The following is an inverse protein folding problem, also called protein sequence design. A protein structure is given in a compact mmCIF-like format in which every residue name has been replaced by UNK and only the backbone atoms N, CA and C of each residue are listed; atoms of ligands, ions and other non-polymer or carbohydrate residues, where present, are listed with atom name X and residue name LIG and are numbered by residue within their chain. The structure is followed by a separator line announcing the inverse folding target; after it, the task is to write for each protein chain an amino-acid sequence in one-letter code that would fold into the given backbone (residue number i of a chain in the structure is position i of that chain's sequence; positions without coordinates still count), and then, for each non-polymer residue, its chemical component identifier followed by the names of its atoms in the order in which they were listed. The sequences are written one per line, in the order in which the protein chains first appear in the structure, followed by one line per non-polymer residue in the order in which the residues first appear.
data_IF_204674676010
#
_entry.id   IF_204674676010
#
_cell.length_a   1.000
_cell.length_b   1.000
_cell.length_c   1.000
_cell.angle_alpha   90.00
_cell.angle_beta   90.00
_cell.angle_gamma   90.00
#
_symmetry.space_group_name_H-M   'P 1'
#
loop_
_entity.id
_entity.type
_entity.pdbx_description
1 polymer ?
#
# COMPACT_ATOMS: atom_id res chain seq x y z
N UNK A 1 40.97 0.83 22.79
CA UNK A 1 40.89 1.97 22.78
C UNK A 1 41.05 2.67 21.86
N UNK A 2 40.84 2.85 20.48
CA UNK A 2 41.80 3.67 19.87
C UNK A 2 41.08 4.81 19.96
N UNK A 3 42.30 5.91 19.33
CA UNK A 3 42.23 7.48 19.79
C UNK A 3 40.85 7.86 18.84
N UNK A 4 39.88 7.88 19.51
CA UNK A 4 38.05 8.63 18.66
C UNK A 4 38.80 10.12 17.98
N UNK A 5 38.94 9.81 16.89
CA UNK A 5 38.79 11.34 15.57
C UNK A 5 37.90 12.16 16.60
N UNK A 6 37.77 13.36 16.63
CA UNK A 6 36.54 14.33 16.81
C UNK A 6 35.30 13.90 15.92
N UNK A 7 34.49 13.42 15.81
CA UNK A 7 33.22 13.10 15.40
C UNK A 7 32.52 14.34 14.99
N UNK A 8 32.97 15.60 14.47
CA UNK A 8 32.18 16.72 13.99
C UNK A 8 32.17 17.32 12.98
N UNK A 9 31.19 17.29 12.43
CA UNK A 9 30.54 17.23 10.75
C UNK A 9 30.61 18.82 10.66
N UNK A 10 30.96 19.49 9.68
CA UNK A 10 31.03 21.36 9.39
C UNK A 10 29.26 21.25 8.86
N UNK A 11 28.56 20.18 8.07
CA UNK A 11 27.29 20.80 7.90
C UNK A 11 26.34 19.25 7.94
N UNK A 12 25.48 19.45 8.22
CA UNK A 12 24.36 18.59 7.60
C UNK A 12 24.31 17.48 6.37
N UNK A 13 24.97 18.21 5.17
CA UNK A 13 25.71 17.53 4.28
C UNK A 13 26.09 16.28 4.54
N UNK A 14 27.28 16.38 5.45
CA UNK A 14 28.39 15.66 5.32
C UNK A 14 27.91 14.37 6.19
N UNK A 15 26.52 14.30 6.98
CA UNK A 15 25.94 13.15 7.24
C UNK A 15 24.90 12.16 6.32
N UNK A 16 24.77 13.00 5.07
CA UNK A 16 24.17 11.85 4.24
C UNK A 16 25.02 10.85 3.63
N UNK A 17 24.08 10.19 3.76
CA UNK A 17 24.89 8.62 3.45
C UNK A 17 24.76 7.74 4.80
N UNK A 18 25.94 6.56 4.29
CA UNK A 18 26.02 5.41 5.44
C UNK A 18 24.83 5.67 6.55
N UNK A 19 23.31 4.83 5.91
CA UNK A 19 22.29 4.91 6.05
C UNK A 19 22.65 2.87 6.62
N UNK A 20 22.10 3.15 7.96
CA UNK A 20 22.35 1.12 8.47
C UNK A 20 21.53 0.47 7.58
N UNK A 21 22.29 -1.15 7.63
CA UNK A 21 21.47 -1.95 7.19
C UNK A 21 20.78 -2.42 8.83
N UNK A 22 19.48 -3.22 8.54
CA UNK A 22 18.94 -3.92 9.44
C UNK A 22 18.31 -4.95 9.50
N UNK A 23 18.26 -5.97 9.65
CA UNK A 23 18.12 -7.28 9.41
C UNK A 23 16.36 -7.47 9.65
N UNK A 24 15.17 -7.89 8.71
CA UNK A 24 13.69 -7.99 9.12
C UNK A 24 13.49 -9.27 9.61
N UNK A 25 12.91 -9.61 10.69
CA UNK A 25 12.88 -10.73 11.35
C UNK A 25 11.37 -11.34 11.00
N UNK A 26 10.12 -10.22 11.48
CA UNK A 26 8.90 -10.59 11.71
C UNK A 26 7.72 -10.35 10.56
N UNK A 27 8.58 -9.40 10.01
CA UNK A 27 7.56 -9.11 8.32
C UNK A 27 7.97 -10.47 7.21
N UNK A 28 9.39 -10.77 7.93
CA UNK A 28 9.92 -11.82 6.61
C UNK A 28 9.61 -13.32 7.47
N UNK A 29 9.12 -13.54 8.22
CA UNK A 29 8.87 -15.06 8.96
C UNK A 29 8.21 -16.03 7.59
N UNK A 30 8.75 -16.72 7.48
CA UNK A 30 8.72 -17.98 6.71
C UNK A 30 8.88 -17.76 5.14
N UNK A 31 9.66 -16.97 5.12
CA UNK A 31 11.17 -16.63 4.09
C UNK A 31 11.98 -17.47 4.86
N UNK A 32 12.90 -18.02 3.79
CA UNK A 32 14.20 -18.95 3.80
C UNK A 32 15.46 -17.96 3.33
N UNK A 33 15.00 -16.83 2.53
CA UNK A 33 16.32 -15.99 2.36
C UNK A 33 16.46 -14.78 3.75
N UNK A 34 17.36 -14.72 3.94
CA UNK A 34 18.05 -13.02 4.90
C UNK A 34 17.45 -12.41 3.75
N UNK A 35 16.65 -10.94 4.54
CA UNK A 35 16.69 -9.85 3.81
C UNK A 35 16.72 -8.87 5.35
N UNK A 36 17.73 -7.54 4.28
CA UNK A 36 18.49 -6.51 5.06
C UNK A 36 17.67 -5.71 4.89
N UNK A 37 16.75 -4.78 5.61
CA UNK A 37 16.67 -3.27 4.91
C UNK A 37 17.49 -1.99 4.87
N UNK A 38 18.02 -1.58 4.07
CA UNK A 38 18.84 -0.23 3.98
C UNK A 38 17.97 0.86 3.93
N UNK A 39 18.60 1.51 5.35
CA UNK A 39 17.14 2.20 5.98
C UNK A 39 17.47 3.89 5.47
N UNK A 40 17.22 3.92 3.85
CA UNK A 40 17.47 5.47 3.27
C UNK A 40 17.06 6.28 3.95
N UNK A 41 15.71 6.10 4.86
CA UNK A 41 14.89 7.11 5.46
C UNK A 41 15.10 7.93 6.49
N UNK A 42 16.72 7.36 7.13
CA UNK A 42 17.45 7.82 8.23
C UNK A 42 18.49 8.92 7.47
N UNK A 43 18.46 9.43 6.21
CA UNK A 43 18.89 10.76 5.89
C UNK A 43 18.52 11.72 6.39
N UNK A 44 18.94 13.38 6.75
CA UNK A 44 18.50 13.86 7.41
C UNK A 44 17.01 14.79 7.05
N UNK A 45 17.44 14.49 5.78
CA UNK A 45 15.74 15.12 5.12
C UNK A 45 14.63 13.84 4.94
N UNK A 46 15.17 12.69 5.32
CA UNK A 46 14.22 11.52 5.42
C UNK A 46 13.71 10.83 4.59
N UNK A 47 15.02 10.75 3.21
CA UNK A 47 15.21 10.12 2.61
C UNK A 47 15.93 9.46 1.20
N UNK A 48 16.28 8.73 0.53
CA UNK A 48 17.17 8.00 -0.48
C UNK A 48 17.65 9.67 -1.48
N UNK A 49 16.15 10.47 -1.54
CA UNK A 49 17.05 11.66 -2.36
C UNK A 49 17.70 12.51 -2.25
N UNK A 50 18.37 12.46 -0.65
CA UNK A 50 19.01 13.60 0.03
C UNK A 50 20.49 13.29 -0.59
N UNK A 51 20.94 11.91 -0.94
CA UNK A 51 21.89 11.85 -1.87
C UNK A 51 21.79 12.48 -3.32
N UNK A 52 21.37 12.47 -4.03
CA UNK A 52 21.01 12.86 -5.45
C UNK A 52 21.17 14.81 -4.97
N UNK A 53 20.25 15.32 -4.10
CA UNK A 53 20.57 16.96 -4.06
C UNK A 53 22.31 17.50 -4.11
N UNK A 54 22.87 16.78 -3.09
CA UNK A 54 24.45 17.83 -3.28
C UNK A 54 25.00 17.25 -4.50
N UNK A 55 24.78 15.81 -5.08
CA UNK A 55 25.25 15.25 -5.92
C UNK A 55 25.57 16.37 -7.58
N UNK A 56 23.83 16.39 -7.36
CA UNK A 56 23.48 17.57 -8.93
C UNK A 56 23.90 18.68 -8.61
N UNK A 57 23.94 19.65 -7.28
CA UNK A 57 24.28 20.60 -7.32
C UNK A 57 26.14 20.65 -7.31
N UNK A 58 26.79 19.89 -7.05
CA UNK A 58 28.50 19.85 -7.06
C UNK A 58 28.17 19.87 -8.76
N UNK A 59 27.70 19.13 -9.29
CA UNK A 59 27.74 18.74 -11.21
C UNK A 59 27.55 20.60 -11.53
N UNK A 60 26.19 20.73 -11.01
CA UNK A 60 26.14 21.73 -11.77
C UNK A 60 27.03 23.41 -10.94
N UNK A 61 27.62 23.05 -10.36
CA UNK A 61 28.99 24.05 -9.70
C UNK A 61 29.83 24.16 -10.82
N UNK A 62 30.38 22.92 -10.64
CA UNK A 62 31.22 22.52 -11.42
C UNK A 62 31.66 22.21 -12.91
N UNK A 63 30.04 22.62 -13.48
CA UNK A 63 30.09 22.79 -14.81
C UNK A 63 29.57 24.57 -15.21
N UNK A 64 29.39 25.13 -14.37
CA UNK A 64 29.32 26.68 -14.11
C UNK A 64 27.82 26.64 -14.59
N UNK A 65 26.75 25.42 -14.31
CA UNK A 65 25.49 26.13 -14.96
C UNK A 65 24.99 26.86 -13.79
N UNK A 66 25.28 26.87 -11.96
CA UNK A 66 24.76 26.94 -11.34
C UNK A 66 25.84 28.40 -10.85
N UNK A 67 25.71 29.60 -10.31
CA UNK A 67 26.58 30.23 -9.98
C UNK A 67 26.24 30.85 -8.47
N UNK A 68 27.08 31.39 -7.77
CA UNK A 68 26.58 32.10 -6.21
C UNK A 68 25.41 32.72 -6.20
N UNK A 69 24.25 32.16 -5.44
CA UNK A 69 23.25 32.99 -5.16
C UNK A 69 22.06 32.60 -6.25
N UNK A 70 22.42 31.23 -7.15
CA UNK A 70 21.64 30.98 -8.24
C UNK A 70 20.52 30.16 -7.41
N UNK A 71 19.48 29.87 -8.26
CA UNK A 71 18.23 29.32 -8.37
C UNK A 71 18.31 27.99 -8.33
N UNK A 72 17.73 27.28 -8.01
CA UNK A 72 17.67 25.87 -8.26
C UNK A 72 16.08 25.41 -8.49
N UNK A 73 16.03 25.01 -9.62
CA UNK A 73 14.45 24.95 -10.10
C UNK A 73 14.25 23.12 -10.33
N UNK A 74 12.95 22.63 -9.54
CA UNK A 74 12.79 21.33 -10.04
C UNK A 74 11.06 20.53 -10.25
N UNK A 75 11.06 19.97 -10.93
CA UNK A 75 9.62 19.26 -10.77
C UNK A 75 9.77 17.90 -10.10
N UNK A 76 9.40 17.62 -9.03
CA UNK A 76 9.18 16.86 -7.59
C UNK A 76 8.31 16.40 -7.09
N UNK A 77 8.15 14.83 -7.05
CA UNK A 77 7.37 14.25 -6.25
C UNK A 77 7.18 14.45 -4.88
N UNK A 78 8.57 15.26 -4.27
CA UNK A 78 9.01 16.21 -2.94
C UNK A 78 10.32 15.43 -2.06
N UNK A 79 10.49 14.36 -1.99
CA UNK A 79 11.51 13.83 -2.14
C UNK A 79 12.68 14.69 -2.56
N UNK A 80 12.88 14.82 -3.38
CA UNK A 80 14.12 15.27 -4.49
C UNK A 80 13.94 16.76 -3.97
N UNK A 81 13.17 17.10 -3.81
CA UNK A 81 13.00 18.67 -3.74
C UNK A 81 13.27 18.72 -2.21
N UNK A 82 13.31 18.37 -1.15
CA UNK A 82 13.60 18.27 0.22
C UNK A 82 15.37 17.85 0.05
N UNK A 83 16.17 16.78 -0.54
CA UNK A 83 17.49 16.94 -0.32
C UNK A 83 18.01 18.14 -1.53
N UNK A 84 17.40 18.85 -2.25
CA UNK A 84 18.09 19.72 -3.11
C UNK A 84 17.77 21.02 -1.95
N UNK A 85 16.53 21.11 -1.27
CA UNK A 85 16.57 22.51 -0.42
C UNK A 85 17.78 22.23 0.88
N UNK A 86 17.89 20.97 1.46
CA UNK A 86 18.87 21.14 2.35
C UNK A 86 19.81 21.55 1.66
N UNK A 87 20.51 21.09 0.81
CA UNK A 87 21.96 21.79 0.26
C UNK A 87 21.74 22.97 -0.32
N UNK A 88 20.19 23.10 -0.74
CA UNK A 88 20.46 24.60 -1.10
C UNK A 88 20.67 25.80 0.05
N UNK A 89 19.62 25.35 1.39
CA UNK A 89 19.93 25.97 2.05
C UNK A 89 21.97 26.30 3.05
N UNK A 90 22.14 24.89 2.80
CA UNK A 90 23.42 25.67 3.22
C UNK A 90 24.17 25.93 2.37
N UNK A 91 24.50 26.02 1.42
CA UNK A 91 25.25 26.56 0.31
C UNK A 91 24.73 28.18 -0.57
N UNK A 92 23.98 28.48 0.36
CA UNK A 92 23.36 30.05 -0.32
C UNK A 92 22.74 29.98 -1.37
N UNK A 93 21.39 28.96 -2.13
CA UNK A 93 21.08 28.98 -2.83
C UNK A 93 19.31 29.26 -2.91
N UNK A 94 18.26 29.67 -3.86
CA UNK A 94 17.11 30.01 -4.11
C UNK A 94 16.41 28.19 -4.75
N UNK A 95 15.35 28.13 -4.17
CA UNK A 95 14.82 26.66 -4.27
C UNK A 95 13.41 27.28 -5.19
N UNK A 96 12.87 26.78 -6.21
CA UNK A 96 11.19 26.60 -6.87
C UNK A 96 10.79 25.18 -6.83
N UNK A 97 10.24 24.80 -6.47
CA UNK A 97 9.92 23.00 -6.33
C UNK A 97 8.36 23.56 -7.43
N UNK A 98 8.15 22.98 -8.33
CA UNK A 98 6.85 22.56 -9.15
C UNK A 98 6.67 20.94 -8.70
N UNK A 99 5.00 21.08 -8.18
CA UNK A 99 4.32 20.01 -7.67
C UNK A 99 3.34 19.63 -8.15
N UNK A 100 2.88 18.12 -8.76
CA UNK A 100 1.12 18.13 -8.35
C UNK A 100 0.07 18.42 -7.46
N UNK A 101 -1.12 18.82 -7.71
CA UNK A 101 -2.00 18.38 -6.56
C UNK A 101 -2.35 17.21 -5.81
N UNK A 102 -1.94 16.23 -6.23
CA UNK A 102 -1.74 14.72 -5.59
C UNK A 102 -0.99 14.55 -4.19
N UNK A 103 -0.06 15.42 -4.60
CA UNK A 103 1.02 15.32 -3.12
C UNK A 103 0.61 15.31 -1.90
N UNK A 104 1.04 15.00 -1.17
CA UNK A 104 0.57 15.19 0.20
C UNK A 104 1.06 17.14 0.79
N UNK A 105 0.26 17.33 1.91
CA UNK A 105 0.40 18.23 2.28
C UNK A 105 1.65 18.37 3.30
N UNK A 106 2.01 17.81 4.07
CA UNK A 106 2.99 17.14 4.71
C UNK A 106 4.64 17.67 3.90
N UNK A 107 4.37 17.34 2.65
CA UNK A 107 5.36 17.36 1.35
C UNK A 107 5.47 19.07 1.37
N UNK A 108 4.65 19.44 0.63
CA UNK A 108 4.52 20.68 0.33
C UNK A 108 4.96 21.82 2.10
N UNK A 109 4.72 21.70 3.20
CA UNK A 109 4.68 22.21 4.44
C UNK A 109 6.15 21.87 4.26
N UNK A 110 6.42 20.92 4.38
CA UNK A 110 8.13 20.95 4.66
C UNK A 110 8.78 21.34 3.24
N UNK A 111 8.68 21.42 2.34
CA UNK A 111 9.77 22.42 1.62
C UNK A 111 9.59 23.94 1.98
N UNK A 112 8.06 24.56 2.09
CA UNK A 112 8.43 25.68 2.52
C UNK A 112 8.68 26.18 4.18
N UNK A 113 9.15 25.27 4.49
CA UNK A 113 9.75 25.15 6.24
C UNK A 113 11.63 25.31 5.93
N UNK A 114 11.75 24.77 4.76
CA UNK A 114 13.17 25.32 4.00
C UNK A 114 13.38 26.38 3.40
N UNK A 115 12.11 27.20 3.08
CA UNK A 115 12.10 28.41 2.67
C UNK A 115 12.12 28.35 0.95
N UNK A 116 11.69 27.59 0.48
CA UNK A 116 11.79 26.96 -0.95
C UNK A 116 10.29 27.67 -1.86
N UNK A 117 10.00 27.97 -2.83
CA UNK A 117 8.33 28.55 -3.35
C UNK A 117 7.86 27.19 -4.09
N UNK A 118 7.03 27.13 -3.52
CA UNK A 118 6.48 26.13 -4.00
C UNK A 118 5.51 26.32 -4.90
N UNK A 119 5.11 25.78 -6.36
CA UNK A 119 4.60 26.26 -6.98
C UNK A 119 3.60 24.85 -7.33
N UNK A 120 1.93 24.65 -7.25
CA UNK A 120 1.49 23.94 -7.58
C UNK A 120 0.65 23.60 -8.61
N UNK A 121 0.64 22.09 -9.62
CA UNK A 121 0.39 22.69 -10.99
C UNK A 121 -0.88 21.46 -11.01
N UNK A 122 -1.83 21.52 -12.21
CA UNK A 122 -3.02 20.28 -11.68
C UNK A 122 -1.95 18.54 -11.99
N UNK A 123 -2.53 17.66 -11.53
CA UNK A 123 -2.71 16.43 -11.45
C UNK A 123 -3.00 15.84 -12.83
N UNK A 124 -4.43 16.33 -13.50
CA UNK A 124 -5.23 15.37 -14.65
C UNK A 124 -4.57 15.93 -15.85
N UNK A 125 -3.24 16.38 -16.14
CA UNK A 125 -3.06 16.77 -17.57
C UNK A 125 -1.88 16.09 -18.05
N UNK A 126 -1.72 15.87 -19.42
CA UNK A 126 -1.12 14.97 -20.23
C UNK A 126 0.28 15.47 -19.65
N UNK A 127 1.87 14.71 -19.87
CA UNK A 127 2.92 15.47 -19.43
C UNK A 127 3.42 16.86 -20.60
N UNK A 128 2.96 16.40 -21.68
CA UNK A 128 3.21 17.59 -23.32
C UNK A 128 2.06 18.58 -22.52
N UNK A 129 1.03 18.72 -21.71
CA UNK A 129 0.24 19.82 -21.50
C UNK A 129 1.40 21.09 -20.48
N UNK A 130 0.93 22.17 -21.28
CA UNK A 130 1.54 23.52 -20.96
C UNK A 130 1.38 23.97 -19.22
N UNK A 131 0.76 22.95 -18.77
CA UNK A 131 0.26 23.56 -17.18
C UNK A 131 0.45 22.18 -16.50
N UNK A 132 1.57 20.80 -17.17
CA UNK A 132 2.14 20.06 -16.35
C UNK A 132 3.53 20.34 -15.69
N UNK A 133 3.49 19.89 -14.56
CA UNK A 133 4.65 20.63 -13.54
C UNK A 133 5.77 20.19 -14.01
N UNK A 134 6.32 19.24 -15.22
CA UNK A 134 7.26 19.28 -16.04
C UNK A 134 7.55 20.57 -17.11
N UNK A 135 6.94 20.81 -17.79
CA UNK A 135 6.55 22.54 -18.74
C UNK A 135 6.49 23.29 -17.80
N UNK A 136 6.19 23.54 -16.59
CA UNK A 136 5.86 24.75 -16.01
C UNK A 136 7.45 24.39 -14.90
N UNK A 137 8.06 23.68 -14.67
CA UNK A 137 9.46 23.94 -14.15
C UNK A 137 10.43 24.02 -15.39
N UNK A 138 10.45 23.41 -16.37
CA UNK A 138 11.46 23.92 -17.58
C UNK A 138 10.94 24.98 -17.92
N UNK A 139 9.96 25.98 -17.96
CA UNK A 139 9.93 27.46 -18.30
C UNK A 139 10.37 28.17 -17.19
N UNK A 140 9.88 28.04 -15.89
CA UNK A 140 10.47 28.38 -14.59
C UNK A 140 11.99 29.05 -14.92
N UNK A 141 12.53 27.83 -15.06
CA UNK A 141 14.12 27.99 -15.24
C UNK A 141 14.43 28.61 -16.21
N UNK A 142 14.09 28.40 -17.96
CA UNK A 142 14.30 29.68 -18.80
C UNK A 142 14.40 30.65 -18.37
N UNK A 143 13.15 31.06 -17.56
CA UNK A 143 12.44 32.76 -17.61
C UNK A 143 13.59 33.21 -16.34
N UNK A 144 13.84 31.87 -15.25
CA UNK A 144 14.86 32.54 -14.25
C UNK A 144 16.11 32.98 -14.36
N UNK A 145 16.93 34.44 -14.32
CA UNK A 145 18.24 34.26 -14.28
C UNK A 145 18.86 33.67 -13.56
N UNK A 146 20.21 33.11 -13.22
CA UNK A 146 20.89 32.22 -12.77
C UNK A 146 20.40 30.68 -12.25
N UNK A 147 19.40 30.25 -13.01
CA UNK A 147 18.21 29.03 -12.32
C UNK A 147 19.63 27.91 -13.11
N UNK A 148 19.10 26.75 -12.72
CA UNK A 148 19.78 25.64 -12.84
C UNK A 148 18.43 24.67 -12.50
N UNK A 149 17.93 24.02 -13.74
CA UNK A 149 17.06 22.83 -13.41
C UNK A 149 17.50 21.72 -13.51
N UNK A 150 17.60 21.13 -12.46
CA UNK A 150 17.92 19.84 -11.45
C UNK A 150 17.60 18.80 -12.69
N UNK A 151 16.33 18.32 -13.17
CA UNK A 151 15.76 17.83 -13.99
C UNK A 151 16.24 16.11 -13.54
N UNK A 152 15.94 15.53 -11.92
CA UNK A 152 16.05 14.48 -11.96
C UNK A 152 16.07 13.14 -12.74
N UNK A 153 15.70 13.11 -13.84
CA UNK A 153 14.70 12.27 -14.53
C UNK A 153 16.02 11.88 -15.64
N UNK A 154 16.74 12.79 -16.05
CA UNK A 154 17.57 13.17 -16.97
C UNK A 154 19.41 13.10 -16.66
N UNK A 155 19.50 13.42 -15.15
CA UNK A 155 20.41 13.92 -14.68
C UNK A 155 21.60 13.00 -14.50
N UNK A 156 22.90 13.05 -15.13
CA UNK A 156 24.06 11.58 -14.77
C UNK A 156 24.31 11.37 -13.54
N UNK A 157 24.34 12.56 -12.71
CA UNK A 157 24.67 13.23 -11.48
C UNK A 157 23.18 12.42 -10.00
N UNK A 158 21.82 11.93 -10.69
CA UNK A 158 21.25 11.28 -9.83
C UNK A 158 21.56 9.40 -9.50
N UNK A 159 21.95 8.59 -10.72
CA UNK A 159 22.69 7.28 -10.75
C UNK A 159 23.76 7.65 -10.06
N UNK A 160 24.62 8.93 -10.69
CA UNK A 160 26.31 8.53 -9.97
C UNK A 160 26.46 8.60 -8.40
N UNK A 161 25.19 9.58 -7.67
CA UNK A 161 25.63 9.27 -6.43
C UNK A 161 25.21 7.92 -5.94
N UNK A 162 24.53 7.58 -6.28
CA UNK A 162 24.05 5.80 -5.32
C UNK A 162 25.48 4.83 -6.33
N UNK A 163 25.94 5.08 -7.07
CA UNK A 163 27.00 4.18 -7.95
C UNK A 163 28.22 4.45 -6.76
N UNK A 164 28.53 5.98 -6.56
CA UNK A 164 29.85 6.39 -5.49
C UNK A 164 29.20 6.37 -3.82
N UNK A 165 28.19 6.16 -3.68
CA UNK A 165 27.60 5.93 -2.22
C UNK A 165 27.06 5.05 -2.11
N UNK A 166 25.35 4.66 -2.22
CA UNK A 166 24.86 3.53 -2.15
C UNK A 166 25.44 2.44 -2.25
N UNK A 167 25.79 2.05 -3.46
CA UNK A 167 26.28 0.67 -3.76
C UNK A 167 27.41 0.55 -2.61
N UNK A 168 28.82 1.08 -2.57
CA UNK A 168 29.97 1.01 -2.23
C UNK A 168 29.56 0.64 -0.76
N UNK A 169 28.79 1.57 0.32
CA UNK A 169 28.50 1.39 1.55
C UNK A 169 27.35 -0.22 1.68
N UNK A 170 26.72 -0.58 0.62
CA UNK A 170 26.19 -1.90 1.15
C UNK A 170 26.76 -2.93 0.93
N UNK A 171 27.60 -2.82 -0.31
CA UNK A 171 28.66 -3.58 -0.42
C UNK A 171 29.92 -4.44 0.81
N UNK A 172 30.37 -2.83 1.58
CA UNK A 172 30.88 -2.42 2.76
C UNK A 172 30.15 -2.93 4.30
N UNK A 173 29.13 -3.00 4.24
CA UNK A 173 28.54 -3.33 5.01
C UNK A 173 27.65 -4.52 5.35
N UNK A 174 27.59 -5.43 4.01
CA UNK A 174 27.13 -6.58 3.96
C UNK A 174 28.54 -7.67 4.17
N UNK A 175 29.99 -7.43 4.11
CA UNK A 175 30.88 -7.97 3.84
C UNK A 175 31.69 -8.37 2.28
N UNK A 176 30.73 -7.68 1.85
CA UNK A 176 30.54 -8.87 -0.21
C UNK A 176 29.55 -9.77 -0.10
N UNK A 177 28.99 -9.62 1.15
CA UNK A 177 27.79 -11.02 1.15
C UNK A 177 26.39 -10.47 0.83
N UNK A 178 26.25 -10.16 -0.35
CA UNK A 178 24.46 -9.46 -1.26
C UNK A 178 24.38 -10.45 -2.32
N UNK A 179 23.65 -11.17 -2.69
CA UNK A 179 22.69 -12.30 -3.69
C UNK A 179 21.96 -11.47 -4.33
N UNK A 180 21.00 -10.77 -3.87
CA UNK A 180 19.61 -9.95 -4.48
C UNK A 180 20.03 -8.44 -3.84
N UNK A 181 20.21 -7.43 -4.75
CA UNK A 181 19.49 -6.33 -4.43
C UNK A 181 18.17 -5.70 -4.70
N UNK A 182 17.33 -5.00 -4.10
CA UNK A 182 15.81 -5.04 -4.56
C UNK A 182 15.52 -3.10 -4.51
N UNK A 183 15.24 -3.38 -5.20
CA UNK A 183 15.23 -1.46 -5.23
C UNK A 183 13.56 -1.17 -6.07
N UNK A 184 12.48 -0.22 -5.24
CA UNK A 184 11.47 0.52 -6.08
C UNK A 184 12.00 1.05 -7.47
N UNK A 185 11.22 1.45 -8.02
CA UNK A 185 11.69 2.18 -9.57
C UNK A 185 11.09 3.00 -9.70
N UNK A 186 11.54 4.33 -9.89
CA UNK A 186 11.11 5.40 -10.11
C UNK A 186 11.58 6.46 -11.10
N UNK A 187 12.66 7.41 -10.87
CA UNK A 187 13.61 8.05 -12.18
C UNK A 187 14.41 6.94 -12.52
N UNK A 188 14.72 5.71 -11.45
CA UNK A 188 15.79 4.66 -12.31
C UNK A 188 17.46 5.30 -11.54
N UNK A 189 17.68 5.90 -10.51
CA UNK A 189 18.51 6.57 -10.45
C UNK A 189 19.50 5.64 -9.43
N UNK A 190 17.93 5.24 -8.77
CA UNK A 190 18.98 4.25 -7.49
C UNK A 190 19.21 3.21 -7.72
N UNK A 191 18.20 2.29 -8.50
CA UNK A 191 18.34 0.85 -8.74
C UNK A 191 19.60 0.90 -9.78
N UNK A 192 19.94 1.75 -11.05
CA UNK A 192 21.10 1.51 -11.76
C UNK A 192 21.95 2.01 -11.09
N UNK A 193 22.50 3.13 -10.58
CA UNK A 193 23.53 3.37 -10.11
C UNK A 193 24.55 2.39 -8.88
N UNK A 194 23.56 1.66 -7.76
CA UNK A 194 23.88 1.01 -7.21
C UNK A 194 24.11 -0.34 -7.55
N UNK A 195 23.13 -0.36 -8.79
CA UNK A 195 23.00 -1.85 -8.82
C UNK A 195 24.07 -2.29 -10.30
N UNK A 196 24.99 -1.05 -10.72
CA UNK A 196 25.49 -1.79 -11.83
C UNK A 196 27.38 -1.33 -10.92
N UNK A 197 27.17 -0.94 -9.45
CA UNK A 197 28.69 -0.71 -8.51
C UNK A 197 28.58 -2.41 -8.22
N UNK A 198 27.22 -2.88 -7.82
CA UNK A 198 27.10 -3.88 -6.97
C UNK A 198 27.26 -5.47 -8.05
N UNK A 199 26.78 -4.83 -9.21
CA UNK A 199 27.57 -6.25 -9.97
C UNK A 199 28.80 -6.36 -10.41
N UNK A 200 29.58 -4.94 -10.57
CA UNK A 200 30.88 -4.88 -10.25
C UNK A 200 31.80 -5.56 -9.68
N UNK A 201 31.30 -5.42 -8.55
CA UNK A 201 31.69 -6.67 -7.35
C UNK A 201 31.48 -7.74 -7.36
N UNK A 202 30.26 -7.97 -7.70
CA UNK A 202 30.00 -9.42 -7.96
C UNK A 202 28.95 -9.60 -8.98
N UNK A 203 29.29 -10.35 -10.50
CA UNK A 203 28.57 -10.16 -11.54
C UNK A 203 27.53 -11.34 -11.42
N UNK A 204 27.68 -12.30 -10.70
CA UNK A 204 26.36 -13.49 -10.11
C UNK A 204 25.11 -12.58 -9.56
N UNK A 205 25.43 -10.92 -8.73
CA UNK A 205 24.68 -10.32 -8.01
C UNK A 205 23.07 -10.06 -8.79
N UNK A 206 21.82 -10.31 -8.54
CA UNK A 206 20.71 -10.10 -8.99
C UNK A 206 19.97 -8.52 -8.79
N UNK A 207 19.66 -8.01 -9.59
CA UNK A 207 18.74 -6.41 -9.33
C UNK A 207 17.78 -6.84 -9.72
N UNK A 208 16.85 -6.44 -8.72
CA UNK A 208 15.89 -7.04 -8.39
C UNK A 208 14.78 -5.74 -8.51
N UNK A 209 14.17 -4.93 -9.92
CA UNK A 209 12.84 -3.80 -9.35
C UNK A 209 11.43 -3.93 -9.24
N UNK A 210 11.14 -3.12 -8.48
CA UNK A 210 9.73 -3.43 -7.86
C UNK A 210 8.96 -2.30 -8.49
N UNK A 211 7.94 -2.37 -9.07
CA UNK A 211 6.97 -1.25 -9.65
C UNK A 211 5.80 -1.70 -9.26
N UNK A 212 5.18 -0.29 -9.28
CA UNK A 212 3.20 -0.48 -8.75
C UNK A 212 3.04 -0.77 -9.97
N UNK A 213 1.36 -1.78 -9.69
CA UNK A 213 0.92 -1.56 -10.69
C UNK A 213 0.22 -0.65 -11.32
N UNK A 214 0.08 -0.31 -12.80
CA UNK A 214 -0.11 1.39 -13.37
C UNK A 214 1.01 1.52 -13.59
N UNK A 215 2.38 1.31 -13.47
CA UNK A 215 3.54 2.01 -14.32
C UNK A 215 3.70 1.57 -15.34
N UNK A 216 4.65 2.43 -16.41
CA UNK A 216 4.63 1.33 -17.70
C UNK A 216 6.48 0.35 -17.42
N UNK A 217 6.86 0.73 -16.06
CA UNK A 217 8.30 -0.27 -16.54
C UNK A 217 7.95 -1.34 -16.20
N UNK A 218 7.25 -2.05 -15.87
CA UNK A 218 7.01 -3.54 -15.74
C UNK A 218 6.49 -4.50 -16.94
N UNK A 219 5.70 -3.93 -17.84
CA UNK A 219 5.56 -3.99 -19.00
C UNK A 219 6.02 -4.00 -20.22
N UNK A 220 7.32 -2.50 -20.22
CA UNK A 220 8.45 -2.44 -21.20
C UNK A 220 9.45 -3.45 -20.55
N UNK A 221 9.84 -3.01 -19.36
CA UNK A 221 10.88 -4.50 -19.42
C UNK A 221 10.05 -5.74 -20.40
N UNK A 222 9.40 -6.32 -20.00
CA UNK A 222 8.92 -7.48 -20.53
C UNK A 222 9.21 -7.62 -21.93
N UNK A 223 8.20 -6.83 -22.38
CA UNK A 223 7.90 -6.80 -24.03
C UNK A 223 8.71 -5.77 -24.86
N UNK A 224 9.42 -4.67 -23.98
CA UNK A 224 10.16 -3.40 -24.95
C UNK A 224 8.96 -2.70 -25.53
N UNK A 225 7.84 -3.00 -25.27
CA UNK A 225 6.58 -1.80 -25.96
C UNK A 225 5.98 -1.04 -24.70
N UNK A 226 5.96 -0.12 -24.82
CA UNK A 226 4.98 0.89 -24.13
C UNK A 226 4.06 0.45 -23.96
N UNK A 227 2.94 0.35 -22.50
CA UNK A 227 1.81 0.50 -22.04
C UNK A 227 1.24 1.55 -22.09
N UNK A 228 -0.25 1.65 -21.86
CA UNK A 228 -1.02 2.23 -21.59
C UNK A 228 -0.93 2.90 -19.73
N UNK A 229 -0.52 3.67 -18.98
CA UNK A 229 -0.24 4.51 -17.89
C UNK A 229 -1.85 4.10 -16.96
N UNK A 230 -1.47 3.99 -15.84
CA UNK A 230 -2.91 3.77 -14.56
C UNK A 230 -1.93 4.50 -13.68
N UNK A 231 -3.76 4.82 -13.13
CA UNK A 231 -3.58 6.17 -11.67
C UNK A 231 -3.11 4.72 -10.39
N UNK A 232 -2.45 5.37 -8.89
CA UNK A 232 -1.92 4.46 -8.21
C UNK A 232 -1.69 5.20 -6.78
N UNK A 233 -1.75 5.06 -6.34
CA UNK A 233 -1.88 5.86 -4.86
C UNK A 233 -0.72 6.25 -3.93
N UNK A 234 0.22 4.70 -4.18
CA UNK A 234 1.92 5.04 -3.35
C UNK A 234 2.50 5.62 -4.40
N UNK A 235 3.15 6.74 -3.25
CA UNK A 235 3.90 7.76 -4.36
C UNK A 235 5.60 7.49 -4.51
N UNK A 236 6.05 8.32 -5.03
CA UNK A 236 7.32 8.59 -5.25
C UNK A 236 8.64 7.15 -5.98
N UNK A 237 7.09 6.15 -6.62
CA UNK A 237 7.43 5.03 -7.64
C UNK A 237 6.73 5.22 -8.67
N UNK A 238 7.37 4.23 -9.76
CA UNK A 238 6.23 4.09 -10.83
C UNK A 238 6.57 5.45 -11.64
N UNK A 239 6.54 5.45 -13.23
CA UNK A 239 6.28 6.54 -14.05
C UNK A 239 5.57 6.37 -15.23
N UNK A 240 4.77 7.27 -15.87
CA UNK A 240 4.01 7.69 -17.42
C UNK A 240 4.95 7.16 -18.36
N UNK A 241 6.31 7.27 -18.60
CA UNK A 241 7.54 7.52 -19.48
C UNK A 241 8.54 6.82 -19.00
N UNK A 242 9.73 6.29 -19.78
CA UNK A 242 10.80 6.13 -19.14
C UNK A 242 11.73 7.36 -19.04
N UNK A 243 12.48 7.23 -17.65
CA UNK A 243 13.31 8.01 -17.57
C UNK A 243 15.02 7.77 -18.43
N UNK A 244 15.65 8.73 -18.51
CA UNK A 244 17.31 8.41 -19.26
C UNK A 244 18.31 7.70 -18.02
N UNK A 245 17.75 8.16 -16.59
CA UNK A 245 18.86 7.81 -15.85
C UNK A 245 18.24 6.53 -15.39
N UNK A 246 17.25 5.32 -16.12
CA UNK A 246 16.80 3.95 -15.70
C UNK A 246 17.66 3.66 -16.72
N UNK A 247 18.50 2.61 -16.21
CA UNK A 247 19.65 1.97 -17.36
C UNK A 247 18.51 -0.46 -16.61
N UNK A 248 17.90 -0.23 -17.53
CA UNK A 248 16.92 -1.55 -17.69
C UNK A 248 17.87 -2.57 -17.98
N UNK A 249 19.26 -2.68 -18.45
CA UNK A 249 20.45 -3.90 -18.33
C UNK A 249 21.10 -4.10 -17.50
N UNK A 250 21.15 -3.33 -16.25
CA UNK A 250 21.41 -3.43 -14.76
C UNK A 250 20.09 -4.61 -14.02
N UNK A 251 19.22 -4.46 -14.85
CA UNK A 251 18.24 -5.31 -13.68
C UNK A 251 17.80 -6.74 -14.69
N UNK A 252 17.45 -7.51 -13.64
CA UNK A 252 17.32 -8.88 -13.75
C UNK A 252 16.11 -9.55 -14.11
N UNK A 253 14.98 -8.74 -12.85
CA UNK A 253 13.78 -8.98 -13.25
C UNK A 253 12.93 -7.86 -12.35
N UNK A 254 11.70 -7.33 -12.61
CA UNK A 254 10.70 -6.75 -11.81
C UNK A 254 9.56 -7.29 -11.78
N UNK A 255 8.95 -6.84 -10.52
CA UNK A 255 7.99 -7.43 -9.73
C UNK A 255 6.68 -6.44 -9.75
N UNK A 256 5.39 -6.61 -9.99
CA UNK A 256 4.64 -5.40 -9.72
C UNK A 256 4.17 -5.84 -8.33
N UNK A 257 3.88 -4.60 -7.42
CA UNK A 257 2.95 -4.49 -6.11
C UNK A 257 1.82 -3.84 -5.93
N UNK A 258 1.18 -4.24 -5.79
CA UNK A 258 -0.45 -3.06 -6.00
C UNK A 258 -0.56 -1.86 -4.48
N UNK A 259 -1.08 -1.07 -4.51
CA UNK A 259 -1.21 -0.49 -3.41
C UNK A 259 -1.66 -1.10 -1.96
N UNK A 260 -2.68 -1.93 -2.35
CA UNK A 260 -2.85 -2.47 -0.73
C UNK A 260 -2.02 -3.72 -0.25
N UNK A 261 -1.12 -3.85 -0.94
CA UNK A 261 0.03 -4.91 -0.51
C UNK A 261 1.54 -4.37 0.08
N UNK A 262 1.18 -2.81 -1.03
CA UNK A 262 2.07 -2.45 -0.30
C UNK A 262 1.91 -1.39 1.16
N UNK A 263 1.04 -0.92 1.33
CA UNK A 263 0.02 -0.14 2.64
C UNK A 263 0.28 -1.16 3.87
N UNK A 264 -0.11 -2.24 3.15
CA UNK A 264 -0.20 -3.07 4.12
C UNK A 264 1.09 -3.47 4.89
N UNK A 265 1.48 -3.83 4.12
CA UNK A 265 3.29 -4.05 4.19
C UNK A 265 3.98 -2.72 4.94
N UNK A 266 4.15 -1.81 4.37
CA UNK A 266 4.70 -0.84 5.05
C UNK A 266 4.05 -0.88 6.74
N UNK A 267 2.88 -0.35 6.80
CA UNK A 267 2.08 -0.93 8.22
C UNK A 267 2.53 -2.17 9.01
N UNK A 268 2.93 -3.15 8.50
CA UNK A 268 3.10 -4.54 9.34
C UNK A 268 5.03 -4.25 9.70
N UNK A 269 5.68 -3.69 8.72
CA UNK A 269 6.83 -2.94 9.35
C UNK A 269 7.28 -2.18 10.42
N UNK A 270 5.74 -0.83 10.71
CA UNK A 270 6.15 -0.40 11.78
C UNK A 270 5.45 -0.87 13.24
N UNK A 271 4.55 -1.88 12.90
CA UNK A 271 4.04 -2.46 13.97
C UNK A 271 4.73 -4.01 14.81
N UNK A 272 5.21 -4.66 13.53
CA UNK A 272 6.62 -5.87 13.44
C UNK A 272 7.65 -5.55 13.94
N UNK A 273 8.53 -4.28 13.13
CA UNK A 273 10.01 -4.12 13.08
C UNK A 273 10.12 -2.75 13.80
N UNK A 274 9.31 -2.16 14.34
CA UNK A 274 9.46 -0.57 14.87
C UNK A 274 10.12 0.54 14.10
N UNK A 275 9.68 -0.37 12.56
CA UNK A 275 10.73 0.51 11.23
C UNK A 275 9.53 1.80 10.81
N UNK A 276 9.82 2.95 11.16
CA UNK A 276 8.80 4.31 10.19
C UNK A 276 9.28 4.06 9.36
N UNK A 277 8.97 3.53 8.13
CA UNK A 277 9.23 4.08 6.55
C UNK A 277 7.61 4.49 5.70
N UNK A 278 7.86 4.89 4.76
CA UNK A 278 6.82 4.87 3.94
C UNK A 278 6.21 4.03 3.11
N UNK A 279 5.19 4.18 1.89
CA UNK A 279 4.39 3.33 1.79
C UNK A 279 5.63 2.57 -0.01
N UNK A 280 6.67 3.19 -0.23
CA UNK A 280 7.41 2.67 -1.31
C UNK A 280 8.14 1.54 -0.52
N UNK A 281 8.68 1.95 0.79
CA UNK A 281 9.39 0.95 1.75
C UNK A 281 8.32 -0.37 2.00
N UNK A 282 7.40 -0.20 1.99
CA UNK A 282 6.03 -1.54 2.29
C UNK A 282 6.25 -2.14 0.71
N UNK A 283 6.22 -0.96 -0.45
CA UNK A 283 6.17 -1.68 -1.95
C UNK A 283 7.80 -2.63 -2.30
N UNK A 284 8.08 -1.89 -1.52
CA UNK A 284 10.21 -3.12 -1.78
C UNK A 284 9.99 -3.52 -1.10
N UNK A 285 9.56 -4.38 0.11
CA UNK A 285 9.93 -5.20 0.98
C UNK A 285 8.93 -6.49 0.94
N UNK A 286 7.41 -6.13 0.37
CA UNK A 286 6.34 -6.96 -0.36
C UNK A 286 6.66 -7.52 -2.01
N UNK A 287 6.83 -6.62 -2.52
CA UNK A 287 8.03 -6.95 -4.13
C UNK A 287 8.89 -8.26 -3.90
N UNK A 288 9.95 -7.93 -2.66
CA UNK A 288 11.15 -9.00 -2.21
C UNK A 288 10.40 -10.57 -1.97
N UNK A 289 9.58 -10.16 -1.09
CA UNK A 289 8.95 -11.43 -0.73
C UNK A 289 8.40 -12.33 -1.48
N UNK A 290 7.68 -11.34 -2.78
CA UNK A 290 6.70 -12.03 -3.78
C UNK A 290 7.72 -12.67 -4.70
N UNK A 291 8.80 -11.98 -4.81
CA UNK A 291 10.19 -12.18 -5.94
C UNK A 291 10.64 -13.80 -5.41
N UNK A 292 10.97 -13.88 -3.58
CA UNK A 292 11.37 -14.71 -3.05
C UNK A 292 10.56 -15.91 -3.13
N UNK A 293 9.29 -15.81 -3.05
CA UNK A 293 8.48 -17.48 -2.85
C UNK A 293 9.03 -17.73 -4.48
N UNK A 294 9.08 -17.19 -5.50
CA UNK A 294 9.12 -17.82 -7.08
C UNK A 294 10.02 -18.28 -7.03
N UNK A 295 10.97 -18.51 -6.63
CA UNK A 295 12.29 -19.47 -6.33
C UNK A 295 11.87 -20.82 -5.78
N UNK A 296 13.22 -21.72 -6.31
CA UNK A 296 12.72 -23.09 -6.10
C UNK A 296 12.38 -23.71 -4.52
N UNK A 297 13.25 -22.73 -3.95
CA UNK A 297 13.86 -23.24 -2.40
C UNK A 297 13.43 -22.09 -1.28
N UNK A 298 12.48 -20.95 -1.73
CA UNK A 298 11.94 -19.72 -1.01
C UNK A 298 13.07 -19.01 -1.01
N UNK A 299 14.56 -19.17 -1.64
CA UNK A 299 15.85 -18.25 -1.60
C UNK A 299 16.52 -18.96 -0.26
N UNK A 300 16.51 -19.55 -0.09
CA UNK A 300 17.62 -20.40 0.92
C UNK A 300 18.82 -20.27 0.75
N UNK A 301 19.64 -19.38 1.95
CA UNK A 301 21.04 -19.17 1.52
C UNK A 301 21.18 -17.70 0.69
N UNK A 302 20.30 -17.48 1.02
CA UNK A 302 20.65 -16.47 0.07
C UNK A 302 20.57 -14.51 1.42
N UNK A 303 21.24 -14.01 0.55
CA UNK A 303 20.91 -12.38 1.17
C UNK A 303 20.34 -11.35 0.17
N UNK A 304 19.32 -10.83 0.69
CA UNK A 304 18.48 -9.85 -0.18
C UNK A 304 18.78 -8.22 0.58
N UNK A 305 19.15 -7.22 0.03
CA UNK A 305 19.42 -6.44 0.35
C UNK A 305 18.00 -5.34 -0.21
N UNK A 306 17.16 -4.38 0.74
CA UNK A 306 16.12 -4.06 0.35
C UNK A 306 16.37 -2.70 0.83
N UNK A 307 16.18 -1.60 -0.21
CA UNK A 307 15.90 -0.25 0.11
C UNK A 307 15.04 0.18 0.49
N UNK A 308 14.82 0.67 1.47
CA UNK A 308 13.40 1.67 2.59
C UNK A 308 13.55 3.24 1.96
N UNK A 309 12.83 3.51 0.98
CA UNK A 309 13.16 5.17 0.18
C UNK A 309 13.30 5.99 1.45
N UNK A 310 12.19 6.17 2.64
CA UNK A 310 11.55 7.41 2.73
C UNK A 310 10.92 7.17 3.97
N UNK A 311 10.76 8.13 5.02
CA UNK A 311 10.75 8.31 6.51
C UNK A 311 8.87 8.21 6.68
N UNK A 312 7.78 7.11 7.08
CA UNK A 312 6.48 7.32 7.35
C UNK A 312 5.91 8.68 8.08
N UNK A 313 6.97 9.46 8.13
CA UNK A 313 6.45 10.96 8.74
C UNK A 313 5.72 11.86 7.70
N UNK A 314 5.93 11.31 6.28
CA UNK A 314 5.21 12.10 4.93
C UNK A 314 4.06 11.38 5.21
N UNK A 315 3.24 10.85 5.57
CA UNK A 315 2.11 9.60 4.97
C UNK A 315 1.57 9.18 6.34
N UNK A 316 1.48 10.58 7.44
CA UNK A 316 0.58 10.09 8.37
C UNK A 316 -0.80 10.22 8.39
N UNK A 317 -1.28 11.65 7.44
CA UNK A 317 -3.20 11.62 7.32
C UNK A 317 -2.94 11.11 5.91
N UNK A 318 -2.25 9.90 5.16
CA UNK A 318 -2.33 9.01 4.43
C UNK A 318 -2.29 7.37 4.95
N UNK A 319 -1.93 6.53 4.63
CA UNK A 319 -1.40 4.95 4.49
C UNK A 319 -1.84 4.97 6.43
N UNK A 320 -1.03 6.08 7.20
CA UNK A 320 -1.44 5.59 8.26
C UNK A 320 -2.55 6.34 9.18
N UNK A 321 -3.30 7.08 8.14
CA UNK A 321 -4.95 6.63 9.19
C UNK A 321 -5.67 5.79 8.45
N UNK A 322 -6.11 5.14 9.38
CA UNK A 322 -7.52 3.71 9.15
C UNK A 322 -8.53 4.19 8.14
N UNK A 323 -8.91 5.81 8.93
CA UNK A 323 -10.23 6.10 7.68
C UNK A 323 -9.91 6.42 6.49
N UNK A 324 -8.60 6.79 6.14
CA UNK A 324 -8.03 7.04 4.70
C UNK A 324 -7.58 5.74 3.80
N UNK A 325 -6.86 4.52 5.07
CA UNK A 325 -7.41 3.57 4.35
C UNK A 325 -8.53 2.55 4.42
N UNK A 326 -9.47 3.23 4.96
CA UNK A 326 -10.77 2.13 4.99
C UNK A 326 -11.44 3.37 3.53
N UNK A 327 -11.47 3.93 3.33
CA UNK A 327 -12.01 5.07 2.17
C UNK A 327 -11.50 4.54 0.70
N UNK A 328 -10.30 4.26 0.59
CA UNK A 328 -9.51 3.63 -0.35
C UNK A 328 -9.62 2.04 -0.61
N UNK A 329 -10.48 1.78 0.37
CA UNK A 329 -11.06 0.37 0.24
C UNK A 329 -9.13 -1.04 0.64
N UNK A 330 -8.81 -0.32 1.47
CA UNK A 330 -6.99 -1.12 1.42
C UNK A 330 -7.29 -1.54 3.28
N UNK A 331 -7.78 -1.45 3.87
CA UNK A 331 -8.16 -2.06 5.04
C UNK A 331 -9.54 -2.13 4.86
N UNK A 332 -9.59 -3.63 5.44
CA UNK A 332 -10.96 -4.60 5.42
C UNK A 332 -11.47 -4.17 6.83
N UNK A 333 -13.33 -3.82 7.12
CA UNK A 333 -13.82 -3.42 8.32
C UNK A 333 -13.56 -4.84 9.21
N UNK A 334 -12.77 -4.72 10.16
CA UNK A 334 -13.02 -5.79 11.21
C UNK A 334 -14.22 -5.62 12.14
N UNK A 335 -15.29 -6.23 10.78
CA UNK A 335 -16.83 -6.32 11.09
C UNK A 335 -16.63 -7.41 12.24
N UNK A 336 -16.05 -8.57 12.35
CA UNK A 336 -16.52 -9.75 13.36
C UNK A 336 -17.09 -10.85 12.42
N UNK A 337 -17.10 -12.03 12.56
CA UNK A 337 -17.82 -13.05 12.25
C UNK A 337 -19.33 -13.21 12.75
N UNK A 338 -19.95 -14.29 11.64
CA UNK A 338 -21.38 -14.72 11.76
C UNK A 338 -21.49 -14.81 13.37
N UNK A 339 -20.71 -15.67 14.08
CA UNK A 339 -20.52 -16.06 15.12
C UNK A 339 -20.52 -15.15 16.33
N UNK A 340 -19.78 -14.08 15.84
CA UNK A 340 -19.97 -13.38 17.00
C UNK A 340 -21.03 -12.17 17.18
N UNK A 341 -21.56 -11.92 15.84
CA UNK A 341 -22.84 -11.75 15.76
C UNK A 341 -24.48 -12.53 16.62
N UNK A 342 -23.87 -13.98 16.22
CA UNK A 342 -25.40 -14.34 16.89
C UNK A 342 -24.47 -15.02 18.60
N UNK A 343 -23.47 -14.81 18.87
CA UNK A 343 -23.30 -14.71 20.87
C UNK A 343 -24.02 -13.09 21.39
N UNK A 344 -24.38 -12.26 20.34
CA UNK A 344 -24.29 -10.80 20.81
C UNK A 344 -26.02 -10.72 20.67
N UNK A 345 -26.59 -11.89 19.56
CA UNK A 345 -27.81 -12.04 19.32
C UNK A 345 -28.92 -12.36 21.07
N UNK A 346 -29.32 -11.58 21.52
CA UNK A 346 -30.63 -11.89 22.22
C UNK A 346 -31.95 -12.58 21.78
N UNK A 347 -32.13 -14.41 22.27
CA UNK A 347 -33.54 -14.96 21.91
C UNK A 347 -32.91 -16.53 21.11
N UNK A 348 -33.47 -17.29 21.42
CA UNK A 348 -33.24 -18.48 21.34
C UNK A 348 -34.14 -18.75 19.84
N UNK A 349 -33.31 -20.05 18.89
CA UNK A 349 -33.28 -20.09 17.78
C UNK A 349 -34.74 -21.06 18.00
N UNK A 350 -35.64 -20.32 16.89
CA UNK A 350 -37.06 -21.34 17.23
C UNK A 350 -37.37 -21.92 15.82
N UNK A 351 -37.48 -23.10 15.50
CA UNK A 351 -37.87 -23.84 14.55
C UNK A 351 -39.58 -24.57 14.24
N UNK A 352 -39.99 -24.74 13.08
CA UNK A 352 -40.82 -25.39 12.84
C UNK A 352 -40.67 -26.54 12.21
N UNK A 353 -41.62 -27.75 12.44
CA UNK A 353 -41.44 -28.65 11.26
C UNK A 353 -42.29 -28.81 10.04
N UNK A 354 -42.23 -29.36 9.16
CA UNK A 354 -43.06 -29.54 7.43
C UNK A 354 -44.41 -29.74 8.03
N UNK A 355 -44.15 -30.79 8.86
CA UNK A 355 -45.90 -31.58 9.28
C UNK A 355 -46.64 -30.29 10.61
N UNK A 356 -46.26 -30.01 10.83
CA UNK A 356 -46.42 -28.37 11.96
C UNK A 356 -47.67 -28.02 11.44
N UNK A 357 -48.82 -27.71 11.93
CA UNK A 357 -50.21 -27.31 11.78
C UNK A 357 -49.76 -25.46 11.87
N UNK A 358 -50.93 -25.08 10.91
CA UNK A 358 -50.22 -23.64 10.57
C UNK A 358 -50.71 -22.58 11.58
N UNK A 359 -51.70 -23.14 12.56
CA UNK A 359 -51.78 -22.53 13.99
C UNK A 359 -50.78 -22.53 14.65
N UNK A 360 -50.06 -23.67 14.82
CA UNK A 360 -49.00 -24.02 16.08
C UNK A 360 -47.97 -22.70 15.35
N UNK A 361 -47.35 -23.11 14.00
CA UNK A 361 -46.72 -22.13 13.68
C UNK A 361 -46.89 -20.43 13.94
N UNK A 362 -47.95 -20.31 13.79
CA UNK A 362 -48.35 -19.08 14.47
C UNK A 362 -48.44 -18.46 15.67
N UNK A 363 -48.56 -19.71 16.34
CA UNK A 363 -48.73 -19.83 18.19
C UNK A 363 -46.67 -19.46 18.46
N UNK A 364 -45.97 -20.19 17.86
CA UNK A 364 -44.93 -19.77 18.19
C UNK A 364 -44.34 -18.57 17.57
N UNK A 365 -44.86 -18.16 16.38
CA UNK A 365 -44.43 -16.95 15.75
C UNK A 365 -44.68 -15.80 16.88
N UNK A 366 -45.46 -15.83 17.22
CA UNK A 366 -46.41 -14.65 18.43
C UNK A 366 -45.40 -14.51 19.68
N UNK A 367 -45.37 -16.18 20.21
CA UNK A 367 -44.74 -16.31 21.82
C UNK A 367 -43.12 -15.67 21.81
N UNK A 368 -42.56 -16.18 20.57
CA UNK A 368 -41.10 -16.02 20.36
C UNK A 368 -40.97 -14.28 19.61
N UNK A 369 -42.03 -13.82 19.19
CA UNK A 369 -41.89 -12.21 18.94
C UNK A 369 -40.81 -12.74 16.95
N UNK A 370 -41.32 -13.21 16.36
CA UNK A 370 -40.53 -13.89 15.37
C UNK A 370 -41.06 -13.91 14.12
N UNK A 371 -41.03 -13.11 12.88
CA UNK A 371 -42.08 -13.36 11.94
C UNK A 371 -41.68 -14.15 10.75
N UNK A 372 -40.35 -15.25 11.41
CA UNK A 372 -39.70 -16.23 9.86
C UNK A 372 -39.20 -17.41 10.89
N UNK A 373 -39.34 -18.78 10.20
CA UNK A 373 -38.83 -19.73 11.07
C UNK A 373 -38.27 -20.53 9.87
N UNK A 374 -37.00 -21.37 10.42
CA UNK A 374 -36.40 -21.91 9.58
C UNK A 374 -37.09 -23.68 9.73
N UNK A 375 -37.28 -24.21 8.86
CA UNK A 375 -37.78 -25.34 8.55
C UNK A 375 -37.30 -26.37 8.48
N UNK A 376 -37.52 -27.54 9.85
CA UNK A 376 -36.87 -28.64 9.54
C UNK A 376 -37.36 -29.67 9.32
N UNK A 377 -36.56 -30.91 8.58
CA UNK A 377 -37.02 -32.15 8.20
C UNK A 377 -36.05 -33.51 8.70
N UNK A 378 -36.43 -34.47 10.10
CA UNK A 378 -35.33 -34.97 10.82
C UNK A 378 -33.86 -34.44 11.06
N UNK A 379 -34.45 -33.00 11.72
CA UNK A 379 -32.73 -32.17 12.47
C UNK A 379 -32.15 -31.14 10.76
N UNK A 380 -32.53 -31.69 9.64
CA UNK A 380 -32.03 -31.16 8.40
C UNK A 380 -33.12 -29.97 7.85
N UNK A 381 -32.48 -28.56 7.36
CA UNK A 381 -32.89 -27.52 7.21
C UNK A 381 -33.46 -28.04 5.60
N UNK A 382 -34.57 -27.64 5.90
CA UNK A 382 -35.48 -28.18 4.18
C UNK A 382 -36.06 -26.55 3.48
N UNK A 383 -36.63 -25.42 4.63
CA UNK A 383 -36.62 -24.81 4.18
C UNK A 383 -37.16 -23.04 4.93
N UNK A 384 -37.87 -22.46 4.65
CA UNK A 384 -38.34 -21.45 5.53
C UNK A 384 -39.95 -20.88 5.74
N UNK A 385 -40.28 -20.82 6.66
CA UNK A 385 -41.78 -20.36 6.33
C UNK A 385 -41.55 -18.72 7.16
N UNK A 386 -42.25 -17.56 6.36
CA UNK A 386 -42.73 -16.35 7.15
C UNK A 386 -43.80 -16.04 7.22
N UNK A 387 -44.45 -14.92 7.83
CA UNK A 387 -45.66 -14.62 8.17
C UNK A 387 -46.31 -14.41 7.12
N UNK A 388 -45.85 -13.88 5.85
CA UNK A 388 -46.58 -13.24 4.89
C UNK A 388 -47.29 -14.73 3.88
N UNK A 389 -45.98 -16.00 4.02
CA UNK A 389 -46.73 -17.21 3.50
C UNK A 389 -47.70 -17.46 4.27
N UNK A 390 -48.14 -17.61 5.67
CA UNK A 390 -49.01 -17.57 6.16
C UNK A 390 -50.06 -17.27 5.97
N UNK A 391 -50.15 -15.96 5.84
CA UNK A 391 -51.21 -14.78 5.57
C UNK A 391 -51.59 -14.86 4.58
N UNK A 392 -51.28 -15.23 3.31
CA UNK A 392 -51.27 -15.46 2.24
C UNK A 392 -52.25 -16.58 1.84
N UNK A 393 -52.10 -17.49 2.38
CA UNK A 393 -52.08 -19.50 2.59
C UNK A 393 -53.50 -19.30 3.22
N UNK A 394 -53.75 -18.20 4.10
CA UNK A 394 -55.23 -17.98 4.88
C UNK A 394 -56.14 -16.96 4.15
N UNK A 395 -55.75 -16.17 3.53
CA UNK A 395 -56.93 -15.50 2.91
C UNK A 395 -57.07 -15.94 1.70
N UNK A 396 -56.55 -16.96 0.53
CA UNK A 396 -56.64 -17.31 -0.45
C UNK A 396 -57.46 -18.61 -0.39
N UNK A 397 -57.43 -18.86 1.51
CA UNK A 397 -58.28 -20.07 1.82
C UNK A 397 -57.55 -21.50 1.25
N UNK A 398 -56.27 -21.32 0.75
CA UNK A 398 -55.67 -22.57 0.55
C UNK A 398 -55.18 -23.71 1.71
N UNK A 399 -55.24 -23.10 2.73
CA UNK A 399 -55.07 -23.49 3.82
C UNK A 399 -55.83 -23.41 5.46
N UNK A 400 -56.24 -24.57 6.12
CA UNK A 400 -56.77 -24.31 7.57
C UNK A 400 -56.03 -24.09 8.57
N UNK A 401 -56.26 -23.79 9.88
CA UNK A 401 -55.12 -23.35 10.61
C UNK A 401 -54.72 -24.93 11.06
N UNK A 402 -55.52 -26.07 10.88
CA UNK A 402 -55.34 -27.24 11.48
C UNK A 402 -54.18 -27.94 9.81
N UNK A 403 -54.17 -27.75 8.91
CA UNK A 403 -53.18 -27.94 7.72
C UNK A 403 -51.65 -28.02 7.73
N UNK A 404 -51.25 -29.03 7.43
CA UNK A 404 -49.10 -28.76 7.29
C UNK A 404 -48.92 -27.53 7.14
N UNK A 405 -48.04 -27.16 7.22
CA UNK A 405 -47.11 -26.25 6.29
C UNK A 405 -46.51 -26.45 5.62
N UNK A 406 -46.32 -27.66 5.11
CA UNK A 406 -45.40 -28.52 3.97
C UNK A 406 -45.64 -27.79 2.72
N UNK A 407 -46.63 -27.62 2.25
CA UNK A 407 -47.17 -27.11 1.09
C UNK A 407 -46.55 -25.16 0.50
N UNK A 408 -46.22 -24.82 2.10
CA UNK A 408 -46.18 -23.05 1.66
C UNK A 408 -44.64 -22.81 2.01
N UNK A 409 -44.12 -23.97 2.67
CA UNK A 409 -42.80 -23.90 2.85
C UNK A 409 -41.98 -23.12 1.61
N UNK A 410 -41.20 -21.67 1.54
CA UNK A 410 -39.97 -21.20 0.93
C UNK A 410 -38.83 -22.15 0.77
N UNK A 411 -38.13 -21.92 -0.13
CA UNK A 411 -36.99 -22.53 -0.56
C UNK A 411 -36.16 -22.25 0.70
N UNK A 412 -35.25 -23.13 1.26
CA UNK A 412 -33.96 -22.75 1.75
C UNK A 412 -33.43 -21.58 2.01
N UNK A 413 -33.11 -20.59 2.68
CA UNK A 413 -32.33 -19.25 2.41
C UNK A 413 -30.92 -19.56 2.12
N UNK A 414 -30.11 -18.57 1.77
CA UNK A 414 -28.52 -18.84 1.95
C UNK A 414 -28.20 -19.51 3.32
N UNK A 415 -27.03 -20.26 3.26
CA UNK A 415 -26.50 -20.95 4.49
C UNK A 415 -25.04 -20.76 4.59
N UNK A 416 -24.96 -20.12 5.66
CA UNK A 416 -23.53 -19.67 6.04
C UNK A 416 -22.99 -19.80 7.68
N UNK A 417 -21.86 -20.16 7.62
CA UNK A 417 -21.13 -20.89 8.52
C UNK A 417 -20.59 -19.64 9.71
N UNK A 418 -20.30 -20.01 10.93
CA UNK A 418 -20.21 -19.46 12.25
C UNK A 418 -18.78 -18.16 11.65
N UNK A 419 -17.99 -19.02 11.48
CA UNK A 419 -17.00 -18.64 10.87
C UNK A 419 -16.89 -17.53 9.63
N UNK A 420 -18.00 -17.63 9.07
CA UNK A 420 -18.45 -16.24 7.89
C UNK A 420 -18.21 -14.62 8.59
N UNK A 421 -17.42 -14.28 7.47
CA UNK A 421 -17.21 -12.59 8.02
C UNK A 421 -18.35 -12.00 8.05
N UNK A 422 -18.68 -10.71 8.62
CA UNK A 422 -19.81 -9.84 8.54
C UNK A 422 -19.93 -9.14 7.25
N UNK A 423 -19.13 -8.98 6.89
CA UNK A 423 -18.92 -8.25 5.06
C UNK A 423 -19.43 -9.47 3.91
N UNK A 424 -19.16 -10.99 4.20
CA UNK A 424 -19.24 -11.41 3.58
C UNK A 424 -20.82 -12.06 3.40
N UNK A 425 -21.14 -12.35 4.64
CA UNK A 425 -23.12 -12.21 5.13
C UNK A 425 -23.59 -10.79 4.85
N UNK A 426 -23.23 -9.25 4.74
CA UNK A 426 -23.72 -8.35 4.59
C UNK A 426 -24.28 -7.99 3.27
N UNK A 427 -22.92 -8.81 1.88
CA UNK A 427 -23.03 -9.06 0.52
C UNK A 427 -24.48 -9.93 -0.37
N UNK A 428 -25.15 -11.24 0.86
CA UNK A 428 -26.27 -11.80 0.81
C UNK A 428 -27.47 -10.99 1.07
N UNK A 429 -27.42 -9.85 1.65
CA UNK A 429 -28.64 -9.70 2.00
C UNK A 429 -29.86 -8.95 1.22
N UNK A 430 -28.73 -7.74 -0.14
CA UNK A 430 -29.57 -7.89 -1.20
C UNK A 430 -30.29 -7.96 -1.90
N UNK A 431 -30.06 -9.72 -1.63
CA UNK A 431 -30.98 -10.63 -2.31
C UNK A 431 -31.72 -11.77 -1.79
N UNK A 432 -31.66 -11.71 -0.36
CA UNK A 432 -32.26 -12.21 0.58
C UNK A 432 -32.55 -11.96 1.72
N UNK A 433 -33.47 -12.05 2.69
CA UNK A 433 -34.14 -11.44 4.06
C UNK A 433 -33.39 -11.85 5.30
N UNK A 434 -33.32 -13.56 5.15
CA UNK A 434 -32.62 -14.07 6.43
C UNK A 434 -31.30 -14.84 5.86
N UNK A 435 -30.19 -15.23 6.23
CA UNK A 435 -29.46 -16.49 6.20
C UNK A 435 -29.37 -17.08 7.44
N UNK A 436 -29.79 -18.62 7.71
CA UNK A 436 -29.24 -19.35 8.27
C UNK A 436 -28.19 -19.88 8.81
N UNK A 437 -27.63 -20.32 9.74
CA UNK A 437 -26.55 -20.13 10.43
C UNK A 437 -26.23 -22.28 10.61
N UNK A 438 -25.68 -22.51 9.99
CA UNK A 438 -25.01 -24.17 9.93
C UNK A 438 -24.15 -24.09 10.67
N UNK A 439 -23.72 -24.82 11.61
CA UNK A 439 -22.26 -25.70 12.31
C UNK A 439 -22.30 -26.81 12.43
N UNK A 440 -21.53 -27.69 12.06
CA UNK A 440 -21.27 -28.70 11.77
C UNK A 440 -22.76 -29.78 11.46
N UNK A 441 -23.02 -28.99 10.76
CA UNK A 441 -24.56 -29.58 10.02
C UNK A 441 -25.69 -29.68 10.78
N UNK A 442 -25.37 -28.74 12.09
CA UNK A 442 -26.71 -28.38 12.88
C UNK A 442 -26.94 -27.10 12.45
N UNK A 443 -28.83 -26.38 12.29
CA UNK A 443 -29.31 -25.36 12.34
C UNK A 443 -28.76 -24.88 13.84
N UNK A 444 -28.06 -23.69 13.84
CA UNK A 444 -27.45 -23.24 15.68
C UNK A 444 -28.13 -21.81 15.18
N UNK A 445 -28.65 -21.08 14.26
CA UNK A 445 -29.40 -19.59 14.48
C UNK A 445 -29.99 -19.30 13.23
N UNK A 446 -30.11 -17.97 12.84
CA UNK A 446 -31.29 -17.15 12.01
C UNK A 446 -30.28 -15.87 11.91
N UNK A 447 -30.05 -15.06 10.69
CA UNK A 447 -29.19 -14.13 10.97
C UNK A 447 -30.24 -13.01 10.06
N UNK A 448 -30.52 -11.98 10.26
CA UNK A 448 -31.11 -10.70 9.69
C UNK A 448 -30.62 -9.66 9.03
N UNK A 449 -31.40 -8.56 8.43
CA UNK A 449 -30.71 -7.93 7.99
C UNK A 449 -31.09 -6.60 9.26
N UNK A 450 -31.61 -6.53 10.12
CA UNK A 450 -31.60 -5.74 11.73
C UNK A 450 -30.63 -6.38 12.20
N UNK A 451 -30.16 -7.78 12.66
CA UNK A 451 -29.06 -7.90 13.26
C UNK A 451 -27.96 -7.51 12.79
N UNK A 452 -27.67 -7.62 11.40
CA UNK A 452 -26.28 -7.15 10.88
C UNK A 452 -25.96 -5.61 11.17
N UNK A 453 -27.44 -4.41 11.00
CA UNK A 453 -27.16 -3.28 11.77
C UNK A 453 -27.53 -2.85 12.56
N UNK A 454 -27.82 -4.02 13.69
CA UNK A 454 -27.70 -3.54 15.21
C UNK A 454 -25.94 -3.93 15.42
N UNK A 455 -25.38 -5.12 14.89
CA UNK A 455 -23.93 -5.34 15.34
C UNK A 455 -23.26 -4.13 14.89
N UNK A 456 -23.22 -3.30 13.48
CA UNK A 456 -22.69 -2.35 13.34
C UNK A 456 -22.85 -1.27 14.34
N UNK A 457 -23.92 -0.78 13.93
CA UNK A 457 -24.25 0.16 15.00
C UNK A 457 -23.76 0.10 16.62
N UNK A 458 -23.52 -0.67 17.11
CA UNK A 458 -23.46 -1.13 18.17
C UNK A 458 -21.54 -0.81 18.43
N UNK A 459 -20.61 -0.97 16.96
CA UNK A 459 -19.61 -1.03 16.53
C UNK A 459 -18.70 0.15 16.59
N UNK A 460 -19.77 0.99 15.43
CA UNK A 460 -19.14 2.66 15.35
C UNK A 460 -19.43 3.27 16.05
N UNK A 461 -20.17 2.71 17.40
CA UNK A 461 -20.34 3.62 18.82
C UNK A 461 -19.39 3.64 19.77
N UNK A 462 -18.42 3.00 19.48
CA UNK A 462 -17.30 2.45 19.90
C UNK A 462 -15.58 2.80 19.44
#
# INVERSE_FOLDING_TARGET
MAGGAEEIYDSVLEIMGDTPLVRLHKVTRGCRAEIVAKLEFLNPGGSVKDRIGPSMIDDAERSGKLRPGGTIVEATSGNTGVGLAIAAAVRGYKTIFVMPDKMSEEKIRLLRAFGARVVITPTAVAPGDPRSYYNVSRRIAEETPNSYYANQYSNPANPQAHYDTTGPEIWRQTGGKVDLFVATMGTGGTISGAGRYLKEQNPKLRVIGIDPVGSVFYEYFRTKKMPEPHTYKVEGIGEDFLPETMDFSVVNEVVQVGDRESFVTARRLVREEGIFCGGSSGTAVAGALKYLRTLPDGGAGLRAVVILPDSGSRYLSKLFSDDWMREHGFLELELGTVGELLRAKSGTLVTASRREAVSDVIGKMKEYDVSQLPVLDDGKLVGMIAEVDLLNALLEGSHRPADPIEPIVDPAPPVVEPETSVDALARIFPSANAAVVVDHGAVVGIVTKIDVIDHLAKRVAR
#
